data_IF_529565595450
#
_entry.id   IF_529565595450
#
_cell.length_a   1.000
_cell.length_b   1.000
_cell.length_c   1.000
_cell.angle_alpha   90.00
_cell.angle_beta   90.00
_cell.angle_gamma   90.00
#
_symmetry.space_group_name_H-M   'P 1'
#
loop_
_entity.id
_entity.type
_entity.pdbx_description
1 polymer ?
#
# COMPACT_ATOMS: atom_id res chain seq x y z
N UNK A 1 15.88 -8.67 12.18
CA UNK A 1 15.59 -7.03 12.24
C UNK A 1 15.94 -6.69 10.87
N UNK A 2 14.68 -6.38 10.29
CA UNK A 2 14.16 -5.56 9.08
C UNK A 2 14.96 -4.06 8.76
N UNK A 3 15.98 -3.97 8.23
CA UNK A 3 16.64 -2.85 8.13
C UNK A 3 15.70 -1.92 7.75
N UNK A 4 14.93 -1.82 7.43
CA UNK A 4 13.66 -0.95 6.49
C UNK A 4 14.29 0.34 5.93
N UNK A 5 15.42 0.93 6.42
CA UNK A 5 16.58 2.35 6.07
C UNK A 5 17.42 1.69 5.03
N UNK A 6 17.73 0.19 4.64
CA UNK A 6 18.79 -0.12 3.64
C UNK A 6 18.32 -0.32 2.19
N UNK A 7 16.55 -0.41 2.74
CA UNK A 7 15.83 -0.80 1.66
C UNK A 7 15.26 0.39 0.49
N UNK A 8 15.43 1.48 1.38
CA UNK A 8 15.29 2.56 0.16
C UNK A 8 16.35 3.82 0.33
N UNK A 9 17.28 3.23 0.38
CA UNK A 9 18.62 4.10 0.35
C UNK A 9 19.26 4.34 -0.92
N UNK A 10 18.67 3.41 -1.97
CA UNK A 10 18.86 3.38 -3.40
C UNK A 10 17.92 4.85 -3.91
N UNK A 11 16.59 5.78 -3.58
CA UNK A 11 15.73 6.22 -3.65
C UNK A 11 16.88 7.55 -3.29
N UNK A 12 16.90 8.00 -4.73
CA UNK A 12 17.28 10.17 -4.58
C UNK A 12 16.53 10.49 -3.47
N UNK A 13 16.96 11.32 -2.63
CA UNK A 13 16.13 12.14 -1.54
C UNK A 13 15.68 13.22 -2.45
N UNK A 14 14.08 13.85 -2.58
CA UNK A 14 13.56 14.29 -3.48
C UNK A 14 14.22 16.22 -3.10
N UNK A 15 14.54 16.83 -3.56
CA UNK A 15 15.32 17.94 -3.79
C UNK A 15 14.21 19.24 -4.44
N UNK A 16 13.33 19.29 -4.90
CA UNK A 16 12.44 20.09 -5.53
C UNK A 16 12.10 20.05 -7.01
N UNK A 17 13.59 19.62 -7.66
CA UNK A 17 14.15 19.41 -8.92
C UNK A 17 14.12 18.19 -9.83
N UNK A 18 14.53 17.21 -8.78
CA UNK A 18 14.32 15.82 -9.12
C UNK A 18 13.08 14.89 -8.98
N UNK A 19 11.73 15.60 -9.46
CA UNK A 19 10.82 15.21 -9.33
C UNK A 19 9.91 13.69 -10.22
N UNK A 20 10.81 13.32 -11.31
CA UNK A 20 10.41 12.31 -12.21
C UNK A 20 11.26 11.06 -11.58
N UNK A 21 12.72 11.59 -11.02
CA UNK A 21 13.33 10.36 -10.62
C UNK A 21 13.18 9.68 -9.14
N UNK A 22 12.79 11.06 -8.64
CA UNK A 22 12.01 10.85 -6.86
C UNK A 22 11.03 10.16 -7.29
N UNK A 23 9.98 10.22 -7.75
CA UNK A 23 8.79 9.52 -8.22
C UNK A 23 8.74 7.91 -8.59
N UNK A 24 9.60 7.61 -9.88
CA UNK A 24 9.93 6.78 -10.07
C UNK A 24 10.63 5.78 -8.85
N UNK A 25 11.66 5.89 -8.08
CA UNK A 25 12.10 5.14 -7.36
C UNK A 25 11.19 5.11 -6.11
N UNK A 26 10.42 5.63 -5.57
CA UNK A 26 9.36 5.84 -4.81
C UNK A 26 8.37 4.34 -5.59
N UNK A 27 7.82 4.92 -6.82
CA UNK A 27 7.24 3.82 -7.59
C UNK A 27 7.27 2.45 -7.03
N UNK A 28 9.10 2.18 -7.70
CA UNK A 28 9.20 0.54 -7.72
C UNK A 28 9.27 0.57 -5.97
N UNK A 29 9.46 1.24 -4.90
CA UNK A 29 9.11 0.38 -3.67
C UNK A 29 7.83 -0.01 -3.69
N UNK A 30 6.90 0.78 -3.62
CA UNK A 30 5.29 0.31 -3.58
C UNK A 30 5.16 -0.62 -4.68
N UNK A 31 5.72 -0.84 -5.86
CA UNK A 31 5.52 -2.43 -6.41
C UNK A 31 6.61 -3.10 -5.51
N UNK A 32 7.45 -3.27 -5.51
CA UNK A 32 8.18 -4.30 -4.25
C UNK A 32 7.32 -4.92 -3.54
N UNK A 33 6.40 -4.20 -2.93
CA UNK A 33 5.53 -4.04 -1.68
C UNK A 33 4.32 -4.61 -1.87
N UNK A 34 3.80 -4.77 -3.16
CA UNK A 34 2.10 -4.75 -3.81
C UNK A 34 1.58 -3.54 -3.24
N UNK A 35 1.77 -2.04 -3.24
CA UNK A 35 1.45 -1.37 -2.31
C UNK A 35 0.50 -0.28 -3.41
N UNK A 36 0.75 -0.70 -5.32
CA UNK A 36 0.55 0.05 -5.88
C UNK A 36 -0.86 0.11 -6.01
N UNK A 37 -1.65 -0.89 -6.34
CA UNK A 37 -2.71 -0.94 -6.59
C UNK A 37 -3.76 0.11 -4.77
N UNK A 38 -2.90 -0.38 -3.61
CA UNK A 38 -3.41 0.30 -2.61
C UNK A 38 -3.43 1.79 -2.98
N UNK A 39 -2.18 2.32 -3.44
CA UNK A 39 -2.29 3.75 -3.51
C UNK A 39 -3.06 4.37 -4.85
N UNK A 40 -3.36 3.81 -6.06
CA UNK A 40 -3.88 3.49 -7.20
C UNK A 40 -5.04 3.80 -6.59
N UNK A 41 -5.49 2.94 -5.51
CA UNK A 41 -7.23 3.03 -4.34
C UNK A 41 -8.06 2.20 -5.76
N UNK A 42 -7.16 1.27 -6.01
CA UNK A 42 -7.73 -0.01 -7.05
C UNK A 42 -8.02 -1.43 -6.07
N UNK A 43 -7.37 -0.88 -4.97
CA UNK A 43 -7.06 -1.81 -3.65
C UNK A 43 -7.39 -0.98 -2.44
N UNK A 44 -8.69 -1.43 -1.52
CA UNK A 44 -8.97 -0.88 -0.31
C UNK A 44 -9.86 -1.88 0.47
N UNK A 45 -9.22 -1.85 1.65
CA UNK A 45 -9.95 -2.31 3.18
C UNK A 45 -11.23 -2.89 3.04
N UNK A 46 -11.78 -3.85 2.81
CA UNK A 46 -13.12 -4.48 2.71
C UNK A 46 -13.85 -3.59 3.75
N UNK A 47 -15.04 -2.78 3.22
CA UNK A 47 -15.99 -2.50 4.14
C UNK A 47 -16.89 -3.54 4.48
N UNK A 48 -17.46 -3.45 6.20
CA UNK A 48 -18.41 -4.26 6.03
C UNK A 48 -19.57 -4.76 6.16
N UNK A 49 -19.55 -5.96 5.40
CA UNK A 49 -20.99 -5.95 4.44
C UNK A 49 -22.27 -6.78 5.36
N UNK A 50 -23.24 -5.82 5.79
CA UNK A 50 -23.98 -6.86 6.59
C UNK A 50 -25.28 -7.26 5.71
N UNK A 51 -25.94 -8.53 6.15
CA UNK A 51 -27.06 -9.26 6.25
C UNK A 51 -28.20 -8.32 6.46
N UNK A 52 -29.13 -8.38 6.12
CA UNK A 52 -30.71 -8.30 6.25
C UNK A 52 -31.26 -8.30 8.02
N UNK A 53 -30.53 -8.92 8.93
CA UNK A 53 -30.67 -9.10 10.09
C UNK A 53 -29.36 -8.03 10.57
N UNK A 54 -28.45 -7.79 9.97
CA UNK A 54 -27.30 -6.97 10.76
C UNK A 54 -26.34 -7.23 11.37
N UNK A 55 -25.84 -8.58 10.44
CA UNK A 55 -24.71 -9.59 10.55
C UNK A 55 -23.31 -9.16 9.84
N UNK A 56 -22.64 -9.20 10.17
CA UNK A 56 -21.03 -9.03 9.13
C UNK A 56 -20.60 -10.35 8.73
N UNK A 57 -20.76 -10.42 6.92
CA UNK A 57 -21.17 -11.52 6.66
C UNK A 57 -19.63 -12.07 6.21
N UNK A 58 -18.65 -10.86 6.07
CA UNK A 58 -17.29 -10.46 5.38
C UNK A 58 -16.41 -10.88 6.45
N UNK A 59 -16.37 -10.68 7.83
CA UNK A 59 -15.60 -10.85 8.60
C UNK A 59 -14.28 -11.56 7.97
N UNK A 60 -14.02 -12.81 7.51
CA UNK A 60 -13.05 -13.29 6.81
C UNK A 60 -11.79 -12.61 6.13
N UNK A 61 -12.75 -11.71 4.85
CA UNK A 61 -11.84 -11.34 3.86
C UNK A 61 -11.79 -10.23 5.30
N UNK A 62 -11.94 -9.67 5.78
CA UNK A 62 -11.46 -8.39 6.85
C UNK A 62 -10.56 -8.41 7.54
N UNK A 63 -10.22 -9.91 8.06
CA UNK A 63 -9.44 -10.55 9.01
C UNK A 63 -7.93 -11.03 8.13
N UNK A 64 -8.30 -11.53 6.73
CA UNK A 64 -7.33 -12.01 5.87
C UNK A 64 -6.30 -11.07 5.03
N UNK A 65 -7.16 -9.89 5.20
CA UNK A 65 -6.06 -8.45 4.97
C UNK A 65 -4.94 -7.98 5.92
N UNK A 66 -5.33 -8.32 7.17
CA UNK A 66 -4.00 -7.95 7.87
C UNK A 66 -2.88 -9.03 7.97
#
# INVERSE_FOLDING_TARGET
MNNTTRDVGHIVKFNGQNFPLWKFGFWILLEQHDLVKIVNGEQALPAEALNAEGVVTNRAAITAWH
#
